data_IF_540656209944
#
_entry.id   IF_540656209944
#
_cell.length_a   1.000
_cell.length_b   1.000
_cell.length_c   1.000
_cell.angle_alpha   90.00
_cell.angle_beta   90.00
_cell.angle_gamma   90.00
#
_symmetry.space_group_name_H-M   'P 1'
#
loop_
_entity.id
_entity.type
_entity.pdbx_description
1 polymer ?
#
# COMPACT_ATOMS: atom_id res chain seq x y z
N UNK A 1 -21.78 -23.42 -38.32
CA UNK A 1 -22.31 -22.74 -37.04
C UNK A 1 -20.85 -23.33 -36.08
N UNK A 2 -20.22 -22.64 -36.04
CA UNK A 2 -18.45 -22.77 -35.98
C UNK A 2 -17.85 -21.49 -36.02
N UNK A 3 -16.36 -21.13 -34.79
CA UNK A 3 -16.10 -19.59 -35.01
C UNK A 3 -16.78 -18.39 -34.23
N UNK A 4 -17.35 -18.52 -33.79
CA UNK A 4 -17.14 -16.93 -32.88
C UNK A 4 -16.46 -17.56 -31.31
N UNK A 5 -15.44 -18.00 -30.41
CA UNK A 5 -15.40 -18.23 -29.99
C UNK A 5 -13.76 -18.56 -29.99
N UNK A 6 -13.08 -18.35 -31.36
CA UNK A 6 -12.06 -17.84 -31.45
C UNK A 6 -11.13 -16.43 -31.31
N UNK A 7 -11.69 -15.36 -31.39
CA UNK A 7 -11.91 -14.11 -31.73
C UNK A 7 -11.70 -13.06 -30.15
N UNK A 8 -12.13 -13.72 -28.98
CA UNK A 8 -12.05 -13.02 -27.86
C UNK A 8 -10.70 -13.42 -27.23
N UNK A 9 -10.20 -14.69 -27.37
CA UNK A 9 -8.74 -15.12 -26.47
C UNK A 9 -7.49 -14.55 -27.66
N UNK A 10 -7.82 -14.00 -28.43
CA UNK A 10 -6.81 -13.41 -29.34
C UNK A 10 -6.53 -11.33 -28.58
N UNK A 11 -7.28 -11.17 -28.35
CA UNK A 11 -7.32 -9.32 -27.95
C UNK A 11 -6.62 -10.08 -26.51
N UNK A 12 -6.85 -10.78 -25.54
CA UNK A 12 -6.46 -10.95 -24.71
C UNK A 12 -5.04 -11.42 -24.38
N UNK A 13 -4.67 -11.80 -25.61
CA UNK A 13 -3.33 -12.30 -25.48
C UNK A 13 -2.16 -11.23 -26.26
N UNK A 14 -2.66 -10.22 -26.92
CA UNK A 14 -1.97 -9.04 -27.78
C UNK A 14 -1.85 -7.76 -26.80
N UNK A 15 -3.00 -7.74 -25.95
CA UNK A 15 -2.53 -6.73 -24.73
C UNK A 15 -1.66 -7.26 -23.69
N UNK A 16 -1.51 -8.72 -23.41
CA UNK A 16 -0.47 -9.42 -22.86
C UNK A 16 1.10 -9.15 -23.12
N UNK A 17 1.25 -8.65 -25.00
CA UNK A 17 2.45 -8.44 -25.59
C UNK A 17 2.83 -7.56 -25.11
N UNK A 18 1.94 -6.27 -24.69
CA UNK A 18 2.18 -5.07 -24.87
C UNK A 18 3.10 -4.44 -23.86
N UNK A 19 3.22 -5.20 -22.51
CA UNK A 19 4.19 -4.68 -21.36
C UNK A 19 5.52 -5.91 -21.30
N UNK A 20 6.65 -5.59 -21.40
CA UNK A 20 7.52 -6.44 -20.90
C UNK A 20 7.78 -7.24 -19.41
N UNK A 21 8.72 -8.01 -19.71
CA UNK A 21 8.58 -8.58 -18.15
C UNK A 21 8.59 -7.86 -16.73
N UNK A 22 9.70 -7.32 -17.42
CA UNK A 22 10.14 -6.32 -16.25
C UNK A 22 9.17 -5.18 -16.07
N UNK A 23 8.39 -4.16 -16.98
CA UNK A 23 7.58 -3.53 -16.66
C UNK A 23 6.15 -4.19 -15.83
N UNK A 24 5.78 -4.97 -16.18
CA UNK A 24 4.95 -5.91 -15.07
C UNK A 24 5.81 -6.00 -14.29
N UNK A 25 7.03 -6.88 -13.87
CA UNK A 25 7.34 -6.87 -12.60
C UNK A 25 7.53 -5.09 -11.60
N UNK A 26 7.88 -4.19 -12.11
CA UNK A 26 7.64 -2.75 -11.69
C UNK A 26 6.37 -2.73 -11.29
N UNK A 27 5.46 -2.85 -12.11
CA UNK A 27 3.88 -2.37 -11.61
C UNK A 27 3.80 -3.05 -10.58
N UNK A 28 4.34 -4.76 -10.40
CA UNK A 28 3.98 -5.16 -9.16
C UNK A 28 4.29 -4.82 -7.71
N UNK A 29 5.91 -4.63 -7.95
CA UNK A 29 6.72 -4.24 -6.96
C UNK A 29 5.92 -2.47 -6.63
N UNK A 30 5.38 -1.42 -7.38
CA UNK A 30 5.03 -0.34 -7.20
C UNK A 30 3.66 -0.49 -6.70
N UNK A 31 2.78 -1.18 -6.86
CA UNK A 31 1.94 -1.46 -6.08
C UNK A 31 1.81 -2.32 -4.67
N UNK A 32 3.23 -2.78 -4.49
CA UNK A 32 3.40 -3.39 -2.72
C UNK A 32 3.77 -1.96 -2.46
N UNK A 33 4.76 -1.16 -2.63
CA UNK A 33 5.41 -0.50 -2.52
C UNK A 33 4.28 0.85 -2.44
N UNK A 34 3.50 1.27 -2.71
CA UNK A 34 2.38 2.46 -2.63
C UNK A 34 1.29 1.91 -1.96
N UNK A 35 0.83 0.71 -1.66
CA UNK A 35 0.22 0.36 -0.86
C UNK A 35 1.06 0.12 0.85
N UNK A 36 2.11 0.47 1.14
CA UNK A 36 2.53 0.72 2.43
C UNK A 36 2.56 2.09 2.67
N UNK A 37 2.57 2.96 1.47
CA UNK A 37 2.93 4.32 1.56
C UNK A 37 1.77 5.36 0.92
N UNK A 38 0.30 4.46 1.24
CA UNK A 38 -0.71 5.17 1.41
C UNK A 38 -1.79 5.34 0.02
N UNK A 39 -0.90 4.65 -0.68
CA UNK A 39 -1.39 4.70 -2.29
C UNK A 39 -2.66 3.31 -2.57
N UNK A 40 -3.47 3.39 -1.60
CA UNK A 40 -4.62 2.33 -1.32
C UNK A 40 -5.14 1.94 -2.94
N UNK A 41 -5.55 3.28 -3.54
CA UNK A 41 -6.57 3.36 -4.62
C UNK A 41 -5.62 3.19 -6.27
N UNK A 42 -4.42 3.08 -6.14
CA UNK A 42 -3.53 2.59 -7.02
C UNK A 42 -3.17 1.28 -7.04
N UNK A 43 -2.91 1.05 -5.85
CA UNK A 43 -2.59 -0.29 -5.49
C UNK A 43 -3.81 -1.30 -5.67
N UNK A 44 -4.90 -1.33 -5.91
CA UNK A 44 -5.88 -1.81 -6.04
C UNK A 44 -6.67 -2.36 -7.35
N UNK A 45 -6.02 -1.08 -7.99
CA UNK A 45 -6.81 -0.52 -9.38
C UNK A 45 -4.90 -2.37 -10.13
N UNK A 46 -3.93 -2.09 -9.47
CA UNK A 46 -2.84 -3.16 -9.89
C UNK A 46 -3.38 -4.36 -9.09
N UNK A 47 -4.39 -4.25 -8.19
CA UNK A 47 -4.71 -5.76 -7.50
C UNK A 47 -5.50 -6.54 -8.87
N UNK A 48 -6.49 -5.98 -9.17
CA UNK A 48 -7.55 -6.19 -10.14
C UNK A 48 -6.68 -6.62 -11.26
N UNK A 49 -5.59 -6.27 -11.86
CA UNK A 49 -5.10 -6.17 -12.81
C UNK A 49 -3.83 -6.92 -12.78
N UNK A 50 -3.71 -7.78 -11.43
CA UNK A 50 -2.33 -8.62 -11.03
C UNK A 50 -2.68 -10.01 -12.32
N UNK A 51 -3.85 -10.74 -12.86
CA UNK A 51 -3.71 -12.18 -13.34
C UNK A 51 -3.49 -11.62 -15.04
N UNK A 52 -3.45 -10.63 -15.53
CA UNK A 52 -3.06 -10.60 -16.64
C UNK A 52 -1.80 -9.28 -16.47
N UNK A 53 -1.26 -9.36 -15.59
CA UNK A 53 0.52 -8.96 -15.24
C UNK A 53 1.08 -10.59 -15.02
N UNK A 54 0.71 -11.09 -14.01
CA UNK A 54 1.16 -12.55 -13.33
C UNK A 54 0.64 -13.48 -14.65
N UNK A 55 1.19 -14.26 -15.39
CA UNK A 55 0.83 -15.37 -16.45
C UNK A 55 1.23 -16.69 -15.36
N UNK A 56 2.27 -16.50 -14.49
CA UNK A 56 1.94 -18.02 -13.52
C UNK A 56 0.83 -18.07 -12.10
N UNK A 57 0.08 -18.94 -12.56
CA UNK A 57 -1.23 -18.98 -11.27
C UNK A 57 -0.94 -18.91 -9.90
N UNK A 58 -0.04 -19.40 -9.46
CA UNK A 58 0.89 -19.84 -8.29
C UNK A 58 1.20 -18.37 -7.86
N UNK A 59 2.53 -17.75 -8.44
CA UNK A 59 2.93 -16.68 -7.90
C UNK A 59 2.16 -15.52 -8.26
N UNK A 60 0.70 -15.16 -9.15
CA UNK A 60 -0.29 -14.29 -9.10
C UNK A 60 -0.92 -14.65 -7.90
N UNK A 61 -1.23 -15.92 -7.50
CA UNK A 61 -1.92 -16.20 -5.96
C UNK A 61 -0.80 -15.73 -4.95
N UNK A 62 -0.13 -15.74 -4.85
CA UNK A 62 0.58 -15.45 -4.38
C UNK A 62 0.91 -13.77 -3.83
N UNK A 63 0.82 -12.96 -4.84
CA UNK A 63 1.15 -11.49 -4.87
C UNK A 63 -0.15 -10.98 -4.90
N UNK A 64 -1.50 -11.74 -5.05
CA UNK A 64 -2.90 -11.33 -4.51
C UNK A 64 -2.86 -11.23 -3.32
N UNK A 65 -2.12 -12.48 -2.40
CA UNK A 65 -2.20 -12.51 -1.20
C UNK A 65 -1.23 -11.12 -0.65
N UNK A 66 -0.16 -11.46 -0.94
CA UNK A 66 0.58 -10.30 -0.43
C UNK A 66 0.42 -8.71 -0.41
N UNK A 67 -0.24 -8.08 -1.75
CA UNK A 67 -1.03 -6.75 -1.90
C UNK A 67 -2.07 -6.94 -1.00
N UNK A 68 -3.22 -7.75 -0.86
CA UNK A 68 -4.13 -7.32 0.16
C UNK A 68 -3.49 -7.80 1.45
N UNK A 69 -2.86 -8.21 2.47
CA UNK A 69 -1.72 -8.16 3.22
C UNK A 69 -1.33 -6.68 3.37
N UNK A 70 -0.76 -5.85 2.01
CA UNK A 70 -0.19 -4.50 2.20
C UNK A 70 -1.12 -3.69 1.99
N UNK A 71 -2.35 -3.76 1.76
CA UNK A 71 -3.76 -2.66 1.97
C UNK A 71 -4.52 -3.50 3.00
N UNK A 72 -4.42 -4.38 4.09
CA UNK A 72 -5.01 -4.16 5.09
C UNK A 72 -6.43 -5.81 5.13
N UNK A 73 -6.47 -5.48 4.02
CA UNK A 73 -7.77 -6.66 3.71
C UNK A 73 -6.81 -7.84 4.22
N UNK A 74 -6.60 -8.48 5.07
CA UNK A 74 -5.89 -9.31 6.31
C UNK A 74 -7.10 -10.88 6.11
N UNK A 75 -8.67 -10.63 6.20
CA UNK A 75 -9.49 -11.61 5.81
C UNK A 75 -9.76 -12.12 4.47
N UNK A 76 -9.13 -11.45 3.38
CA UNK A 76 -9.12 -11.95 1.69
C UNK A 76 -7.46 -12.76 2.02
N UNK A 77 -6.58 -12.34 2.28
CA UNK A 77 -5.22 -12.71 2.26
C UNK A 77 -5.06 -14.07 2.60
N UNK A 78 -5.79 -14.39 3.99
CA UNK A 78 -6.01 -15.54 4.56
C UNK A 78 -6.87 -16.23 3.76
N UNK A 79 -7.90 -16.13 3.30
CA UNK A 79 -8.56 -16.67 2.53
C UNK A 79 -7.46 -17.34 0.73
N UNK A 80 -6.86 -16.69 0.37
CA UNK A 80 -5.89 -16.90 -0.82
C UNK A 80 -4.25 -17.63 -0.62
N UNK A 81 -4.21 -17.42 0.65
CA UNK A 81 -3.09 -18.60 1.17
C UNK A 81 -3.85 -19.53 1.98
N UNK A 82 -4.79 -19.75 2.34
CA UNK A 82 -5.73 -20.87 1.94
C UNK A 82 -6.05 -22.03 0.96
N UNK A 83 -6.59 -20.77 0.29
CA UNK A 83 -6.13 -21.98 -1.43
C UNK A 83 -5.02 -21.90 -2.16
N UNK A 84 -4.19 -20.98 -1.79
CA UNK A 84 -2.81 -21.53 -2.37
C UNK A 84 -2.05 -22.78 -1.76
N UNK A 85 -2.15 -23.09 -0.16
CA UNK A 85 -1.85 -24.05 0.12
C UNK A 85 -2.45 -25.31 -0.47
N UNK A 86 -3.85 -25.63 -0.42
CA UNK A 86 -4.66 -26.49 -1.13
C UNK A 86 -3.95 -27.22 -2.54
N UNK A 87 -3.24 -26.06 -2.76
CA UNK A 87 -2.86 -26.92 -4.33
C UNK A 87 -1.32 -26.61 -4.54
N UNK A 88 -0.34 -26.73 -3.00
CA UNK A 88 0.88 -26.39 -3.45
C UNK A 88 1.36 -27.48 -2.59
N UNK A 89 2.73 -28.08 -2.28
CA UNK A 89 3.43 -29.13 -1.87
C UNK A 89 3.53 -28.83 -0.17
N UNK A 90 3.31 -29.45 0.75
CA UNK A 90 3.56 -29.44 2.17
C UNK A 90 4.74 -28.74 2.48
N UNK A 91 4.78 -27.60 3.41
CA UNK A 91 5.96 -26.65 3.81
C UNK A 91 5.96 -25.51 2.66
N UNK A 92 5.04 -24.86 1.85
CA UNK A 92 5.78 -23.66 1.30
C UNK A 92 6.04 -22.49 2.24
N UNK A 93 7.47 -22.22 2.13
CA UNK A 93 7.90 -21.42 3.02
C UNK A 93 7.17 -19.95 2.41
N UNK A 94 6.79 -19.68 1.40
CA UNK A 94 6.34 -18.16 0.92
C UNK A 94 4.81 -17.96 1.72
N UNK A 95 4.36 -19.31 1.54
CA UNK A 95 2.71 -18.94 2.46
C UNK A 95 2.98 -18.78 4.24
N UNK A 96 4.24 -19.33 4.97
CA UNK A 96 4.47 -19.01 6.33
C UNK A 96 4.91 -17.45 6.23
N UNK A 97 5.87 -17.39 5.68
CA UNK A 97 6.50 -15.79 5.31
C UNK A 97 5.57 -15.03 5.16
N UNK A 98 4.17 -14.96 4.41
CA UNK A 98 3.02 -14.22 4.39
C UNK A 98 1.77 -14.41 5.81
N UNK A 99 1.61 -15.45 6.17
CA UNK A 99 0.96 -15.85 7.23
C UNK A 99 1.79 -14.96 8.36
N UNK A 100 3.20 -14.98 8.44
CA UNK A 100 3.96 -14.35 9.46
C UNK A 100 3.62 -12.42 9.61
N UNK A 101 3.88 -12.26 8.03
CA UNK A 101 3.41 -10.77 7.73
C UNK A 101 1.91 -10.32 8.14
N UNK A 102 1.51 -11.31 7.56
CA UNK A 102 -0.33 -10.62 7.93
C UNK A 102 -0.47 -10.58 9.92
N UNK A 103 0.20 -11.25 10.23
CA UNK A 103 0.27 -11.38 11.50
C UNK A 103 0.47 -10.26 12.34
N UNK A 104 1.66 -9.64 11.97
CA UNK A 104 2.62 -8.68 11.95
C UNK A 104 2.37 -7.55 12.35
N UNK A 105 1.14 -7.54 10.94
CA UNK A 105 0.45 -6.02 10.87
C UNK A 105 -0.44 -5.16 12.12
N UNK A 106 -0.68 -4.21 12.45
CA UNK A 106 -1.06 -3.76 13.59
C UNK A 106 -2.35 -3.68 13.21
N UNK A 107 -3.32 -4.52 13.84
CA UNK A 107 -4.92 -4.07 13.60
C UNK A 107 -5.10 -3.01 13.51
N UNK A 108 -6.06 -2.83 12.40
CA UNK A 108 -6.52 -1.44 12.37
C UNK A 108 -7.53 -1.30 13.36
N UNK A 109 -8.02 -2.06 14.66
CA UNK A 109 -8.54 -1.94 15.72
C UNK A 109 -8.28 -2.13 17.02
N UNK A 110 -6.65 -1.64 16.91
CA UNK A 110 -6.24 -0.46 18.17
C UNK A 110 -6.88 0.25 18.64
N UNK A 111 -7.86 0.63 19.83
CA UNK A 111 -8.67 1.49 20.48
C UNK A 111 -8.14 2.99 20.12
N UNK A 112 -8.75 3.70 19.09
CA UNK A 112 -8.67 5.04 18.86
C UNK A 112 -9.23 6.19 20.08
N UNK A 113 -7.60 5.97 21.03
CA UNK A 113 -7.94 6.86 22.20
C UNK A 113 -8.53 8.22 21.27
N UNK A 114 -9.27 8.87 21.73
CA UNK A 114 -9.57 10.72 20.87
C UNK A 114 -8.19 11.32 21.52
N UNK A 115 -7.44 11.43 20.90
CA UNK A 115 -6.93 12.48 21.10
C UNK A 115 -7.37 13.81 20.31
N UNK A 116 -7.93 14.14 20.35
CA UNK A 116 -8.51 16.02 20.07
C UNK A 116 -9.32 17.16 21.54
N UNK A 117 -8.73 17.93 21.93
CA UNK A 117 -8.22 18.73 21.37
C UNK A 117 -7.90 19.91 22.62
N UNK A 118 -6.79 20.29 23.64
CA UNK A 118 -6.53 21.90 24.04
C UNK A 118 -5.24 21.92 24.71
N UNK A 119 -4.08 22.91 23.89
CA UNK A 119 -4.15 23.65 24.73
C UNK A 119 -3.70 25.01 23.19
N UNK A 120 -4.86 26.21 23.41
CA UNK A 120 -4.86 26.99 22.88
C UNK A 120 -3.47 28.32 23.24
N UNK A 121 -2.30 28.25 22.37
CA UNK A 121 -1.39 28.62 22.80
C UNK A 121 -1.60 30.32 22.42
N UNK A 122 -2.00 31.02 23.55
CA UNK A 122 -2.26 32.43 23.26
C UNK A 122 -1.29 33.22 22.48
N UNK A 123 -1.51 34.37 21.81
CA UNK A 123 -0.37 34.63 21.29
C UNK A 123 0.46 35.99 22.63
N UNK A 124 1.72 35.88 22.68
CA UNK A 124 2.28 36.64 24.05
C UNK A 124 2.02 38.22 23.08
N UNK A 125 1.90 38.75 24.36
CA UNK A 125 1.43 40.61 23.61
C UNK A 125 2.54 41.07 23.87
N UNK A 126 3.06 41.65 22.59
CA UNK A 126 3.74 42.86 22.28
C UNK A 126 4.08 43.66 23.15
N UNK A 127 5.09 43.60 24.35
CA UNK A 127 5.20 44.81 25.42
C UNK A 127 6.01 45.61 24.75
N UNK A 128 5.18 47.31 24.21
CA UNK A 128 6.09 48.09 23.69
C UNK A 128 6.92 48.71 25.19
N UNK A 129 7.95 48.63 25.57
CA UNK A 129 8.31 49.19 26.50
C UNK A 129 9.13 50.43 26.31
N UNK A 130 8.21 51.45 25.85
CA UNK A 130 8.70 52.71 25.90
C UNK A 130 8.67 53.20 26.58
N UNK A 131 10.28 53.22 27.54
CA UNK A 131 11.06 54.50 28.55
C UNK A 131 11.61 55.66 27.53
N UNK A 132 11.15 56.12 27.01
CA UNK A 132 12.00 57.86 27.64
C UNK A 132 12.58 58.00 28.85
N UNK A 133 13.96 58.91 28.02
CA UNK A 133 15.28 59.90 29.45
C UNK A 133 15.36 59.49 29.89
N UNK A 134 16.71 59.46 29.97
CA UNK A 134 17.28 60.78 29.95
C UNK A 134 19.02 60.99 29.71
N UNK A 135 19.51 61.59 29.08
CA UNK A 135 20.82 62.13 29.25
C UNK A 135 21.54 62.71 29.82
N UNK A 136 22.80 62.91 30.05
CA UNK A 136 23.84 63.26 28.99
C UNK A 136 25.39 63.34 29.48
N UNK A 137 26.20 63.54 27.98
CA UNK A 137 27.43 64.19 28.21
C UNK A 137 28.35 63.91 28.94
N UNK A 138 29.51 63.31 28.10
CA UNK A 138 30.66 63.95 27.90
C UNK A 138 31.91 63.37 26.95
N UNK A 139 32.45 63.80 26.52
CA UNK A 139 34.24 63.38 26.53
C UNK A 139 35.22 62.75 26.70
N UNK A 140 35.69 61.93 25.91
CA UNK A 140 37.09 62.19 26.26
C UNK A 140 38.01 61.53 24.83
#
# INVERSE_FOLDING_TARGET
MTDMTRAASADGEAGRQWLDASVRQCLVELALAGANHGMAHEARKILTALPSLVPDRGTCRWLQAALSIALGDTAVASGLLADARNGAPVGDATAEALACWAGSRPSADGPTAPIAPTASVAPAPIVTSRNSDTLPTSRS
#
